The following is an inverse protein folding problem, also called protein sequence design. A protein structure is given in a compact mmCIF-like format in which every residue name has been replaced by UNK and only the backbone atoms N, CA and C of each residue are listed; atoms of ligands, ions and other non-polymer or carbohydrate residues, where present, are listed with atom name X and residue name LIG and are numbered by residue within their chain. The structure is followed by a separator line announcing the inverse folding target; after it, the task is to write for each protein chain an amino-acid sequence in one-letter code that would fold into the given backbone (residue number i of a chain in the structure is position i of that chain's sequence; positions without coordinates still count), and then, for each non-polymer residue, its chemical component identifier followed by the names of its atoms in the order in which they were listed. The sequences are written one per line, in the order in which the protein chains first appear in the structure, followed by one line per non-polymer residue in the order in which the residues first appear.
data_IF_498632176993
#
_entry.id   IF_498632176993
#
_cell.length_a   1.000
_cell.length_b   1.000
_cell.length_c   1.000
_cell.angle_alpha   90.00
_cell.angle_beta   90.00
_cell.angle_gamma   90.00
#
_symmetry.space_group_name_H-M   'P 1'
#
loop_
_entity.id
_entity.type
_entity.pdbx_description
1 polymer ?
#
# COMPACT_ATOMS: atom_id res chain seq x y z
N UNK A 1 19.53 15.97 48.91
CA UNK A 1 19.92 14.73 47.75
C UNK A 1 20.02 15.37 46.68
N UNK A 2 21.62 14.99 46.46
CA UNK A 2 22.19 15.08 45.14
C UNK A 2 21.33 14.85 43.66
N UNK A 3 20.75 15.83 43.25
CA UNK A 3 19.65 15.84 41.99
C UNK A 3 20.98 15.10 40.83
N UNK A 4 21.15 13.78 40.63
CA UNK A 4 21.38 13.41 39.41
C UNK A 4 20.44 13.34 38.19
N UNK A 5 21.00 13.95 37.49
CA UNK A 5 19.98 14.18 36.03
C UNK A 5 20.27 12.85 35.33
N UNK A 6 19.00 12.06 35.20
CA UNK A 6 19.44 10.47 34.72
C UNK A 6 19.05 10.52 33.19
N UNK A 7 20.21 10.96 31.97
CA UNK A 7 19.53 11.23 30.93
C UNK A 7 20.00 9.35 30.54
N UNK A 8 18.54 8.99 30.27
CA UNK A 8 18.28 7.60 29.62
C UNK A 8 18.38 7.64 28.19
N UNK A 9 19.92 7.53 27.78
CA UNK A 9 19.51 7.26 26.05
C UNK A 9 19.50 5.67 25.86
N UNK A 10 18.52 5.14 25.33
CA UNK A 10 18.80 3.41 25.35
C UNK A 10 20.20 3.46 24.04
N UNK A 11 21.07 2.57 24.25
CA UNK A 11 22.20 1.71 23.78
C UNK A 11 21.41 0.76 22.42
N UNK A 12 22.37 1.24 21.85
CA UNK A 12 21.79 0.08 19.98
C UNK A 12 22.02 -1.44 20.73
N UNK A 13 21.36 -1.87 21.26
CA UNK A 13 21.52 -3.59 21.80
C UNK A 13 21.70 -4.91 19.75
N UNK A 14 22.56 -5.19 19.94
CA UNK A 14 22.56 -5.86 18.72
C UNK A 14 21.73 -7.35 19.03
N UNK A 15 21.08 -7.23 17.85
CA UNK A 15 20.02 -8.66 18.05
C UNK A 15 21.26 -10.09 17.89
N UNK A 16 20.52 -10.84 18.44
CA UNK A 16 21.65 -12.27 18.43
C UNK A 16 21.45 -12.94 16.85
N UNK A 17 20.13 -12.51 16.28
CA UNK A 17 20.25 -13.21 15.10
C UNK A 17 20.89 -12.20 13.62
N UNK A 18 20.55 -12.87 12.67
CA UNK A 18 21.34 -12.02 11.64
C UNK A 18 20.19 -12.78 10.20
N UNK A 19 19.70 -12.19 9.42
CA UNK A 19 18.81 -12.43 8.68
C UNK A 19 19.68 -12.74 7.02
N UNK A 20 18.96 -13.24 6.14
CA UNK A 20 18.98 -13.32 4.58
C UNK A 20 18.23 -11.75 4.25
N UNK A 21 16.91 -12.23 4.76
CA UNK A 21 16.11 -11.10 3.91
C UNK A 21 15.44 -10.68 4.96
N UNK A 22 15.76 -8.72 5.14
CA UNK A 22 15.31 -7.48 6.21
C UNK A 22 13.96 -7.10 5.36
N UNK A 23 13.10 -6.77 5.47
CA UNK A 23 11.79 -6.21 5.24
C UNK A 23 11.14 -5.61 5.93
N UNK A 24 11.37 -3.85 5.75
CA UNK A 24 10.78 -2.56 6.37
C UNK A 24 9.23 -2.55 6.08
N UNK A 25 8.59 -3.04 6.82
CA UNK A 25 6.48 -2.40 6.85
C UNK A 25 5.97 -3.92 6.39
N UNK A 26 5.06 -4.06 7.14
CA UNK A 26 3.66 -4.68 6.37
C UNK A 26 2.42 -4.49 5.69
N UNK A 27 3.16 -3.33 4.89
CA UNK A 27 1.48 -2.97 3.86
C UNK A 27 1.68 -4.31 3.17
N UNK A 28 0.61 -3.90 2.48
CA UNK A 28 0.15 -5.42 1.01
C UNK A 28 2.06 -6.01 0.24
N UNK A 29 2.57 -4.34 -0.18
CA UNK A 29 4.02 -4.39 -0.49
C UNK A 29 5.21 -5.68 -0.09
N UNK A 30 5.21 -5.35 1.64
CA UNK A 30 6.09 -5.78 2.40
C UNK A 30 5.42 -7.06 2.86
N UNK A 31 3.78 -7.46 2.67
CA UNK A 31 3.38 -8.79 2.95
C UNK A 31 3.84 -10.28 1.50
N UNK A 32 3.94 -9.26 0.50
CA UNK A 32 4.34 -10.12 -0.84
C UNK A 32 6.02 -10.11 -0.77
N UNK A 33 6.71 -9.08 -0.05
CA UNK A 33 7.89 -9.35 -0.18
C UNK A 33 8.24 -10.28 1.00
N UNK A 34 7.95 -10.65 2.04
CA UNK A 34 8.38 -11.34 2.78
C UNK A 34 7.77 -12.79 2.84
N UNK A 35 6.92 -12.98 2.55
CA UNK A 35 6.20 -14.11 2.10
C UNK A 35 6.50 -14.64 1.26
N UNK A 36 7.04 -14.09 -0.04
CA UNK A 36 7.96 -14.47 -1.24
C UNK A 36 9.31 -15.21 -0.91
N UNK A 37 9.94 -14.37 0.11
CA UNK A 37 11.15 -14.17 0.90
C UNK A 37 11.52 -15.72 1.62
N UNK A 38 10.84 -15.90 2.47
CA UNK A 38 10.12 -17.01 3.33
C UNK A 38 10.07 -18.02 2.52
N UNK A 39 9.18 -18.35 1.44
CA UNK A 39 9.02 -19.41 0.60
C UNK A 39 10.18 -19.88 -0.01
N UNK A 40 11.15 -19.22 -0.48
CA UNK A 40 11.95 -19.15 -1.34
C UNK A 40 13.28 -19.76 -0.76
N UNK A 41 12.78 -19.75 0.87
CA UNK A 41 13.57 -20.73 1.64
C UNK A 41 14.82 -19.87 2.74
N UNK A 42 14.76 -18.58 2.29
CA UNK A 42 15.49 -17.44 3.17
C UNK A 42 14.77 -16.70 4.34
N UNK A 43 16.16 -16.82 5.86
CA UNK A 43 15.72 -16.52 7.02
C UNK A 43 15.11 -15.09 6.89
N UNK A 44 13.95 -14.88 6.88
CA UNK A 44 13.15 -13.42 6.57
C UNK A 44 12.95 -12.56 8.03
N UNK A 45 13.30 -11.55 7.95
CA UNK A 45 12.43 -10.46 9.18
C UNK A 45 11.77 -9.60 8.64
N UNK A 46 10.31 -9.43 8.98
CA UNK A 46 9.73 -8.47 8.92
C UNK A 46 9.26 -7.61 9.70
N UNK A 47 9.55 -6.14 9.71
CA UNK A 47 9.34 -5.41 10.86
C UNK A 47 8.67 -4.33 10.24
N UNK A 48 7.71 -4.25 11.03
CA UNK A 48 6.40 -3.78 11.44
C UNK A 48 6.14 -2.69 12.30
N UNK A 49 5.78 -0.78 12.26
CA UNK A 49 5.69 -0.33 13.32
C UNK A 49 4.46 -0.87 14.01
N UNK A 50 3.27 -0.84 13.25
CA UNK A 50 2.00 -1.23 14.58
C UNK A 50 1.90 -2.83 14.95
N UNK A 51 1.06 -3.13 15.56
CA UNK A 51 0.54 -4.46 16.02
C UNK A 51 -0.54 -5.44 14.92
N UNK A 52 -0.92 -5.18 13.70
CA UNK A 52 -1.10 -6.03 12.75
C UNK A 52 -0.30 -5.62 11.26
N UNK A 53 -0.39 -6.84 10.94
CA UNK A 53 0.08 -6.47 9.24
C UNK A 53 -0.84 -5.79 8.61
N UNK A 54 -1.18 -5.62 7.05
CA UNK A 54 -1.81 -5.00 6.26
C UNK A 54 -2.23 -3.87 5.56
N UNK A 55 -1.37 -2.65 6.92
CA UNK A 55 -1.27 -1.20 6.74
C UNK A 55 -2.94 -0.99 6.12
N UNK A 56 -2.38 -0.01 4.75
CA UNK A 56 -3.84 0.58 4.30
C UNK A 56 -5.00 -0.26 4.16
N UNK A 57 -4.71 -1.75 3.86
CA UNK A 57 -5.88 -2.71 3.46
C UNK A 57 -6.53 -2.60 4.82
N UNK A 58 -5.86 -2.62 6.24
CA UNK A 58 -6.38 -3.35 7.56
C UNK A 58 -6.16 -1.50 7.99
N UNK A 59 -5.15 -1.26 8.57
CA UNK A 59 -5.51 0.17 9.47
C UNK A 59 -5.80 1.38 8.67
N UNK A 60 -5.72 1.48 7.60
CA UNK A 60 -6.35 2.65 7.00
C UNK A 60 -7.91 2.20 6.26
N UNK A 61 -8.32 1.14 6.86
CA UNK A 61 -9.60 0.23 6.20
C UNK A 61 -10.17 0.44 4.86
N UNK A 62 -9.01 0.60 4.02
CA UNK A 62 -9.23 -0.11 2.45
C UNK A 62 -9.29 -1.01 2.18
N UNK A 63 -10.76 -1.26 2.46
CA UNK A 63 -11.46 -2.67 2.15
C UNK A 63 -11.44 -3.20 0.65
N UNK A 64 -11.22 -2.33 -0.37
CA UNK A 64 -11.20 -2.29 -1.72
C UNK A 64 -10.03 -2.02 -2.55
N UNK A 65 -9.82 -4.13 -2.29
CA UNK A 65 -8.63 -4.17 -3.35
C UNK A 65 -8.50 -4.01 -4.88
N UNK A 66 -8.17 -2.96 -5.32
CA UNK A 66 -8.25 -2.82 -6.95
C UNK A 66 -6.37 -3.22 -7.21
N UNK A 67 -6.61 -3.49 -8.44
CA UNK A 67 -5.35 -3.66 -9.76
C UNK A 67 -5.20 -5.18 -9.29
N UNK A 68 -6.03 -5.88 -8.71
CA UNK A 68 -5.82 -7.77 -9.36
C UNK A 68 -6.89 -7.27 -11.27
N UNK A 69 -7.44 -6.73 -11.89
CA UNK A 69 -7.93 -6.79 -13.15
C UNK A 69 -7.69 -5.35 -13.60
N UNK A 70 -7.23 -5.58 -14.88
CA UNK A 70 -7.48 -4.63 -16.11
C UNK A 70 -8.47 -5.31 -17.17
N UNK A 71 -9.75 -4.49 -17.54
CA UNK A 71 -10.71 -4.67 -18.51
C UNK A 71 -10.93 -6.19 -18.14
N UNK A 72 -11.46 -6.73 -17.14
CA UNK A 72 -12.05 -8.07 -17.56
C UNK A 72 -10.85 -9.06 -17.27
N UNK A 73 -9.95 -8.98 -17.51
CA UNK A 73 -8.35 -9.89 -17.17
C UNK A 73 -7.68 -9.80 -16.37
N UNK A 74 -7.22 -10.63 -15.44
CA UNK A 74 -6.77 -10.83 -14.26
C UNK A 74 -5.02 -10.74 -14.64
N UNK A 75 -4.38 -9.20 -14.13
CA UNK A 75 -3.24 -8.78 -14.27
C UNK A 75 -1.86 -8.81 -13.01
N UNK A 76 -2.66 -9.54 -12.20
CA UNK A 76 -1.72 -9.75 -10.74
C UNK A 76 -2.44 -11.18 -10.51
N UNK A 77 -1.43 -12.17 -10.01
CA UNK A 77 -1.33 -13.54 -9.93
C UNK A 77 -0.40 -13.97 -8.55
N UNK A 78 -0.39 -14.91 -8.39
CA UNK A 78 1.15 -15.08 -7.11
C UNK A 78 0.32 -15.10 -5.37
N UNK A 79 1.08 -14.53 -4.62
CA UNK A 79 0.45 -14.43 -3.41
C UNK A 79 -1.08 -13.90 -3.16
N UNK A 80 -0.67 -12.59 -3.90
CA UNK A 80 -2.26 -11.98 -4.11
C UNK A 80 -3.50 -12.94 -4.43
N UNK A 81 -3.65 -13.61 -5.23
CA UNK A 81 -4.30 -13.92 -5.54
C UNK A 81 -5.16 -15.52 -4.78
N UNK A 82 -3.73 -16.49 -4.23
CA UNK A 82 -3.88 -17.30 -2.92
C UNK A 82 -4.28 -16.20 -2.02
N UNK A 83 -4.11 -15.70 -1.13
CA UNK A 83 -4.67 -14.81 -0.16
C UNK A 83 -6.33 -14.29 -0.50
N UNK A 84 -6.59 -13.77 -1.46
CA UNK A 84 -7.63 -13.65 -1.89
C UNK A 84 -8.61 -14.88 -1.84
N UNK A 85 -8.07 -16.15 -2.28
CA UNK A 85 -8.97 -16.95 -2.61
C UNK A 85 -9.23 -17.65 -1.13
N UNK A 86 -8.26 -17.70 -0.17
CA UNK A 86 -8.33 -18.21 1.50
C UNK A 86 -9.34 -17.61 1.70
N UNK A 87 -9.43 -15.90 1.99
CA UNK A 87 -10.48 -15.08 2.16
C UNK A 87 -11.89 -15.19 2.24
N UNK A 88 -11.98 -15.64 0.48
CA UNK A 88 -13.40 -15.74 -0.20
C UNK A 88 -13.41 -17.02 0.40
N UNK A 89 -13.07 -18.29 0.71
CA UNK A 89 -13.19 -19.84 1.42
C UNK A 89 -14.33 -19.79 2.74
N UNK A 90 -13.87 -17.90 3.60
CA UNK A 90 -14.69 -18.37 4.79
C UNK A 90 -15.23 -16.70 4.66
N UNK A 91 -15.73 -16.80 3.52
CA UNK A 91 -16.54 -15.68 2.79
C UNK A 91 -15.86 -14.02 3.42
N UNK A 92 -14.90 -13.76 3.67
CA UNK A 92 -14.32 -12.76 3.69
C UNK A 92 -13.52 -12.37 2.39
N UNK A 93 -13.74 -12.32 1.31
CA UNK A 93 -13.18 -11.89 -0.06
C UNK A 93 -14.35 -12.00 -0.82
N UNK A 94 -14.37 -10.71 -2.08
CA UNK A 94 -15.54 -10.93 -3.05
C UNK A 94 -15.19 -10.22 -3.84
N UNK A 95 -15.47 -10.57 -5.14
CA UNK A 95 -15.28 -9.40 -6.86
C UNK A 95 -16.23 -8.88 -6.45
N UNK A 96 -16.42 -7.69 -6.76
CA UNK A 96 -17.55 -6.25 -7.38
C UNK A 96 -17.67 -6.46 -8.35
N UNK A 97 -18.73 -6.35 -8.46
CA UNK A 97 -19.77 -6.10 -9.84
C UNK A 97 -19.83 -4.64 -10.02
N UNK A 98 -19.48 -4.51 -11.38
CA UNK A 98 -19.90 -3.46 -11.79
C UNK A 98 -20.89 -3.37 -12.98
N UNK A 99 -21.91 -2.44 -13.48
CA UNK A 99 -21.28 -0.45 -12.67
C UNK A 99 -22.03 -0.58 -10.96
N UNK A 100 -22.42 -1.24 -10.46
CA UNK A 100 -23.34 -1.39 -9.30
C UNK A 100 -22.35 -1.23 -8.05
N UNK A 101 -21.39 -1.37 -8.44
CA UNK A 101 -19.99 -1.64 -7.49
C UNK A 101 -20.25 -2.15 -5.84
N UNK A 102 -20.90 -3.39 -6.22
CA UNK A 102 -21.49 -4.50 -4.67
C UNK A 102 -20.77 -5.97 -4.60
N UNK A 103 -20.77 -6.22 -4.23
CA UNK A 103 -20.11 -8.02 -4.36
C UNK A 103 -21.19 -8.92 -4.73
N UNK A 104 -20.13 -9.63 -5.49
CA UNK A 104 -20.56 -10.63 -6.21
C UNK A 104 -20.45 -11.99 -4.96
N UNK A 105 -21.34 -12.88 -4.70
CA UNK A 105 -21.56 -14.01 -3.70
C UNK A 105 -20.93 -14.63 -4.55
N UNK A 106 -21.22 -14.63 -6.00
CA UNK A 106 -20.18 -16.54 -6.05
C UNK A 106 -18.88 -16.27 -5.57
N UNK A 107 -18.80 -17.93 -5.43
CA UNK A 107 -17.36 -18.10 -5.15
C UNK A 107 -16.17 -17.80 -5.94
N UNK A 108 -15.20 -17.23 -5.26
CA UNK A 108 -13.71 -17.54 -6.45
C UNK A 108 -12.92 -18.56 -6.83
N UNK A 109 -13.98 -19.94 -6.44
CA UNK A 109 -13.16 -20.93 -6.50
C UNK A 109 -12.88 -20.99 -8.51
N UNK A 110 -11.56 -21.01 -9.23
CA UNK A 110 -11.43 -21.14 -10.33
C UNK A 110 -11.73 -20.40 -11.45
N UNK A 111 -12.42 -18.93 -10.44
CA UNK A 111 -12.70 -17.91 -11.32
C UNK A 111 -11.25 -17.00 -11.43
N UNK A 112 -10.99 -16.45 -12.78
CA UNK A 112 -10.07 -15.26 -12.68
C UNK A 112 -10.48 -14.42 -12.18
N UNK A 113 -9.73 -13.18 -11.15
CA UNK A 113 -9.87 -12.20 -10.78
C UNK A 113 -9.63 -10.88 -11.71
N UNK A 114 -11.56 -10.80 -12.26
CA UNK A 114 -11.52 -10.24 -13.33
C UNK A 114 -12.30 -8.54 -12.68
N UNK A 115 -12.67 -8.25 -11.70
CA UNK A 115 -12.50 -7.12 -11.25
C UNK A 115 -11.88 -6.91 -9.63
N UNK A 116 -11.89 -5.59 -9.83
CA UNK A 116 -11.74 -5.16 -7.96
C UNK A 116 -12.35 -5.85 -6.67
N UNK A 117 -12.03 -6.27 -6.04
CA UNK A 117 -12.48 -6.98 -4.70
C UNK A 117 -12.69 -5.96 -3.47
N UNK A 118 -13.45 -6.36 -3.02
CA UNK A 118 -13.76 -6.45 -1.47
C UNK A 118 -13.21 -7.64 -0.44
N UNK A 119 -12.37 -7.11 0.60
CA UNK A 119 -12.32 -7.97 1.90
C UNK A 119 -12.71 -7.38 3.28
N UNK A 120 -13.13 -8.67 3.93
CA UNK A 120 -13.32 -8.04 5.46
C UNK A 120 -11.34 -8.13 6.08
N UNK A 121 -11.23 -6.62 6.64
CA UNK A 121 -9.72 -6.16 7.19
C UNK A 121 -9.81 -7.49 8.38
N UNK A 122 -10.23 -7.45 9.47
CA UNK A 122 -9.59 -8.40 10.53
C UNK A 122 -9.55 -10.00 10.04
N UNK A 123 -10.15 -10.42 8.85
CA UNK A 123 -9.76 -11.65 8.82
C UNK A 123 -9.05 -11.78 7.52
N UNK A 124 -8.33 -10.13 6.61
CA UNK A 124 -7.05 -10.50 5.92
C UNK A 124 -6.32 -10.28 6.91
N UNK A 125 -6.28 -9.60 8.41
CA UNK A 125 -5.01 -9.44 9.12
C UNK A 125 -4.77 -11.18 9.87
N UNK A 126 -5.95 -11.83 10.18
CA UNK A 126 -5.61 -13.69 10.53
C UNK A 126 -5.04 -14.03 9.26
N UNK A 127 -5.05 -13.71 7.86
CA UNK A 127 -4.69 -15.03 7.04
C UNK A 127 -3.47 -14.83 6.40
N UNK A 128 -3.34 -13.15 6.73
CA UNK A 128 -1.75 -12.43 6.19
C UNK A 128 -0.29 -13.38 7.87
N UNK A 129 -0.98 -13.26 8.71
CA UNK A 129 -0.18 -13.41 9.61
C UNK A 129 -0.26 -15.25 9.13
N UNK A 130 -1.20 -15.87 8.79
CA UNK A 130 -1.27 -17.25 8.67
C UNK A 130 0.01 -17.24 7.56
N UNK A 131 -0.31 -16.96 6.65
CA UNK A 131 0.60 -16.96 4.92
C UNK A 131 1.81 -16.35 5.27
N UNK A 132 2.45 -15.98 6.42
CA UNK A 132 3.16 -14.96 7.15
C UNK A 132 4.23 -16.50 8.01
N UNK A 133 3.60 -17.45 8.92
CA UNK A 133 4.26 -17.79 9.58
C UNK A 133 4.36 -19.39 9.04
N UNK A 134 3.65 -19.77 7.91
CA UNK A 134 3.93 -21.12 7.06
C UNK A 134 5.06 -21.03 6.09
N UNK A 135 5.04 -19.43 5.54
CA UNK A 135 6.28 -19.09 4.94
C UNK A 135 7.69 -19.15 6.11
N UNK A 136 7.77 -19.56 7.51
CA UNK A 136 8.54 -19.45 8.23
C UNK A 136 9.36 -17.93 8.33
N UNK A 137 8.49 -16.83 8.44
CA UNK A 137 8.70 -15.34 8.28
C UNK A 137 9.01 -15.00 10.05
N UNK A 138 9.94 -14.33 10.35
CA UNK A 138 10.12 -13.76 11.54
C UNK A 138 9.55 -12.52 11.56
N UNK A 139 8.41 -12.97 12.71
CA UNK A 139 7.63 -11.49 12.50
C UNK A 139 7.64 -10.67 13.54
N UNK A 140 8.24 -9.09 13.40
CA UNK A 140 8.24 -8.14 14.43
C UNK A 140 7.25 -7.41 14.44
N UNK A 141 5.94 -7.06 15.22
CA UNK A 141 5.03 -5.73 15.59
C UNK A 141 5.87 -5.06 16.32
N UNK A 142 5.34 -3.66 16.56
CA UNK A 142 5.48 -2.65 17.25
C UNK A 142 7.06 -2.61 17.51
N UNK A 143 7.49 -2.66 16.13
CA UNK A 143 8.89 -2.12 15.56
C UNK A 143 9.46 -1.44 14.45
N UNK A 144 9.25 -0.04 14.62
CA UNK A 144 9.05 1.06 14.00
C UNK A 144 10.89 0.96 13.40
N UNK A 145 11.40 1.01 12.19
CA UNK A 145 12.04 1.36 11.69
C UNK A 145 12.76 3.12 12.13
N UNK A 146 14.03 3.55 12.71
CA UNK A 146 14.48 4.03 12.99
C UNK A 146 16.12 4.50 12.71
N UNK A 147 16.64 3.92 11.98
CA UNK A 147 17.74 4.09 11.55
C UNK A 147 18.56 3.12 10.74
N UNK A 148 19.33 3.12 9.74
CA UNK A 148 19.90 1.50 8.74
C UNK A 148 21.54 2.19 9.18
N UNK A 149 22.55 1.03 9.04
CA UNK A 149 23.74 1.65 9.28
C UNK A 149 24.37 1.28 7.98
N UNK A 150 25.41 1.32 6.89
CA UNK A 150 26.14 1.11 5.57
C UNK A 150 27.65 0.72 6.04
N UNK A 151 28.29 0.05 4.90
CA UNK A 151 29.88 -0.07 4.91
C UNK A 151 29.73 0.90 3.74
N UNK A 152 31.30 1.56 3.87
CA UNK A 152 31.75 2.33 2.64
C UNK A 152 31.72 2.33 1.20
N UNK A 153 31.21 1.53 0.58
CA UNK A 153 30.61 1.10 -0.68
C UNK A 153 29.05 1.44 -0.85
N UNK A 154 28.07 1.93 0.15
CA UNK A 154 27.09 1.99 0.54
C UNK A 154 25.79 0.99 0.87
N UNK A 155 26.36 -0.26 1.09
CA UNK A 155 25.73 -1.39 0.93
C UNK A 155 24.86 -1.31 2.88
N UNK A 156 23.93 -1.30 2.89
CA UNK A 156 23.33 -1.65 4.09
C UNK A 156 24.14 -2.59 5.08
N UNK A 157 24.09 -2.60 5.58
CA UNK A 157 24.75 -3.90 7.16
C UNK A 157 23.62 -4.03 7.81
N UNK A 158 22.95 -3.33 8.26
CA UNK A 158 22.17 -3.29 9.37
C UNK A 158 21.12 -2.21 9.28
N UNK A 159 20.10 -2.67 10.08
CA UNK A 159 18.77 -1.67 10.41
C UNK A 159 18.39 -1.68 12.02
N UNK A 160 18.46 -0.54 12.40
CA UNK A 160 18.23 -0.27 13.83
C UNK A 160 16.00 -0.10 13.76
N UNK A 161 15.66 -0.70 14.80
CA UNK A 161 14.49 -0.42 14.82
C UNK A 161 13.86 -0.20 16.37
N UNK A 162 13.18 0.58 16.71
CA UNK A 162 12.20 0.65 18.43
C UNK A 162 11.62 -1.14 18.49
N UNK A 163 11.74 -0.78 20.18
CA UNK A 163 11.11 -1.82 20.88
C UNK A 163 10.61 -0.95 22.20
N UNK A 164 9.56 -1.96 23.14
CA UNK A 164 9.24 -1.85 24.10
C UNK A 164 10.83 -2.13 25.51
N UNK A 165 11.69 -2.62 24.94
CA UNK A 165 13.06 -2.56 25.28
C UNK A 165 14.42 -1.81 24.78
N UNK A 166 14.10 -0.78 24.21
CA UNK A 166 14.49 0.22 23.21
C UNK A 166 15.31 0.09 21.94
N UNK A 167 16.27 0.22 21.38
CA UNK A 167 16.92 0.59 20.41
C UNK A 167 17.49 -1.22 19.92
N UNK A 168 17.27 -1.61 18.69
CA UNK A 168 17.67 -2.69 18.33
C UNK A 168 18.43 -2.59 17.27
N UNK A 169 19.55 -3.24 16.58
CA UNK A 169 20.18 -3.20 15.27
C UNK A 169 19.92 -5.02 15.02
N UNK A 170 19.59 -5.16 13.84
CA UNK A 170 19.23 -6.40 13.34
C UNK A 170 20.35 -6.16 11.91
N UNK A 171 21.46 -7.33 11.51
CA UNK A 171 21.99 -7.85 10.70
C UNK A 171 21.08 -8.38 9.45
N UNK A 172 21.38 -7.66 8.27
CA UNK A 172 20.59 -8.64 6.73
C UNK A 172 22.04 -8.21 5.93
N UNK A 173 21.52 -9.46 4.73
CA UNK A 173 22.12 -9.55 3.22
C UNK A 173 21.63 -8.67 2.36
N UNK A 174 20.31 -8.60 1.98
CA UNK A 174 19.29 -7.72 1.38
C UNK A 174 18.30 -7.19 2.15
N UNK A 175 18.02 -5.67 1.69
CA UNK A 175 16.78 -5.11 2.35
C UNK A 175 15.96 -4.69 1.57
N UNK A 176 14.42 -5.17 2.02
CA UNK A 176 13.26 -4.19 1.36
C UNK A 176 12.66 -3.20 2.13
N UNK A 177 13.02 -1.87 0.87
CA UNK A 177 11.88 -0.96 1.61
C UNK A 177 10.35 -0.97 1.65
N UNK A 178 9.62 -1.54 2.15
CA UNK A 178 7.88 -1.62 2.28
C UNK A 178 7.25 -0.96 3.36
N UNK A 179 7.68 0.42 3.79
CA UNK A 179 7.30 1.29 4.69
C UNK A 179 6.37 2.23 4.47
N UNK A 180 6.24 2.37 2.95
CA UNK A 180 5.36 3.57 1.90
C UNK A 180 5.78 4.98 2.11
N UNK A 181 7.02 5.18 2.65
CA UNK A 181 7.47 6.80 3.44
C UNK A 181 8.79 6.64 3.16
N UNK A 182 9.41 5.37 2.77
CA UNK A 182 10.93 5.11 2.41
C UNK A 182 11.58 5.31 3.72
N UNK A 183 11.28 4.95 4.76
CA UNK A 183 11.76 5.53 6.07
C UNK A 183 12.61 4.64 6.25
N UNK A 184 13.03 3.17 5.69
CA UNK A 184 14.51 2.74 5.91
C UNK A 184 15.67 3.36 5.04
N UNK A 185 14.75 3.90 3.50
CA UNK A 185 15.68 4.15 2.62
C UNK A 185 16.50 5.90 2.57
N UNK A 186 15.43 6.66 3.52
CA UNK A 186 16.45 7.69 3.50
C UNK A 186 17.20 7.99 4.75
N UNK A 187 16.82 6.97 5.93
CA UNK A 187 17.86 6.52 6.90
C UNK A 187 19.06 6.10 6.79
N UNK A 188 19.41 5.10 5.58
CA UNK A 188 20.52 4.90 4.77
C UNK A 188 21.02 5.95 4.45
N UNK A 189 20.56 7.03 3.69
CA UNK A 189 21.00 7.70 2.91
C UNK A 189 21.04 7.70 1.25
N UNK A 190 20.05 7.20 1.18
CA UNK A 190 19.36 6.78 0.00
C UNK A 190 18.35 8.34 -0.75
N UNK A 191 18.91 8.56 -1.90
CA UNK A 191 18.24 10.11 -2.97
C UNK A 191 17.18 9.56 -2.22
N UNK A 192 15.88 10.50 -1.67
CA UNK A 192 15.12 11.11 -1.83
C UNK A 192 14.28 11.82 -2.20
N UNK A 193 13.04 11.62 -2.91
CA UNK A 193 12.41 12.73 -3.59
C UNK A 193 10.68 13.19 -3.14
N UNK A 194 10.42 14.10 -2.61
CA UNK A 194 8.81 14.19 -1.97
C UNK A 194 8.10 15.50 -3.51
N UNK A 195 6.94 15.00 -3.32
CA UNK A 195 6.19 16.10 -3.93
C UNK A 195 5.68 17.52 -3.11
N UNK A 196 5.88 18.93 -3.59
CA UNK A 196 5.41 19.66 -2.93
C UNK A 196 3.83 19.02 -1.81
N UNK A 197 3.75 19.53 -0.66
CA UNK A 197 2.40 19.29 -0.46
C UNK A 197 1.38 19.72 -0.89
N UNK A 198 1.39 20.82 -1.99
CA UNK A 198 0.13 21.57 -2.72
C UNK A 198 -0.08 20.46 -3.98
N UNK A 199 0.72 20.12 -4.52
CA UNK A 199 0.74 18.96 -5.80
C UNK A 199 0.71 17.27 -5.46
N UNK A 200 0.92 16.73 -3.85
CA UNK A 200 0.92 15.75 -3.22
C UNK A 200 -0.83 15.37 -3.24
N UNK A 201 -0.94 14.22 -3.77
CA UNK A 201 -2.46 13.50 -3.42
C UNK A 201 -2.48 13.97 -1.94
N UNK A 202 -4.00 14.27 -1.85
CA UNK A 202 -4.61 14.44 -0.29
C UNK A 202 -4.58 12.97 0.37
N UNK A 203 -4.67 13.05 1.91
CA UNK A 203 -4.66 11.92 2.79
C UNK A 203 -6.56 11.39 3.16
N UNK A 204 -6.84 10.96 3.73
CA UNK A 204 -8.39 10.54 3.56
C UNK A 204 -8.30 9.78 4.98
N UNK A 205 -9.55 9.48 5.83
CA UNK A 205 -10.19 8.55 6.60
C UNK A 205 -10.99 7.75 5.77
N UNK A 206 -11.11 6.86 5.36
CA UNK A 206 -11.90 5.55 5.00
C UNK A 206 -13.05 5.11 5.96
N UNK A 207 -14.18 4.98 5.58
CA UNK A 207 -15.22 5.24 6.43
C UNK A 207 -16.28 4.21 6.03
N UNK A 208 -17.15 3.45 6.88
CA UNK A 208 -17.88 2.63 6.76
C UNK A 208 -19.29 3.07 7.27
N UNK A 209 -20.52 2.46 6.46
CA UNK A 209 -21.89 3.07 7.14
C UNK A 209 -22.13 1.75 7.24
N UNK A 210 -23.06 1.12 8.19
CA UNK A 210 -24.22 0.17 7.97
C UNK A 210 -25.83 0.92 7.85
N UNK A 211 -26.87 -0.25 7.70
CA UNK A 211 -28.33 -0.05 7.39
C UNK A 211 -28.23 1.15 5.91
N UNK A 212 -27.76 1.31 5.08
CA UNK A 212 -27.44 1.59 3.82
C UNK A 212 -28.80 0.94 3.39
N UNK A 213 -29.91 1.49 3.07
CA UNK A 213 -30.86 1.00 2.47
C UNK A 213 -31.11 1.52 0.85
N UNK A 214 -31.52 0.39 0.00
CA UNK A 214 -30.92 0.37 -2.02
C UNK A 214 -29.57 0.98 -2.28
N UNK A 215 -28.51 0.96 -1.90
CA UNK A 215 -27.44 1.12 -2.66
C UNK A 215 -26.94 1.06 -3.83
N UNK A 216 -27.04 1.77 -4.74
CA UNK A 216 -26.95 1.46 -6.01
C UNK A 216 -26.09 2.44 -6.94
N UNK A 217 -24.27 2.33 -6.43
CA UNK A 217 -23.46 3.18 -7.08
C UNK A 217 -23.95 4.18 -8.58
N UNK A 218 -24.44 4.24 -9.22
CA UNK A 218 -24.69 4.79 -10.41
C UNK A 218 -25.69 6.01 -9.83
N UNK A 219 -26.90 5.70 -9.22
CA UNK A 219 -28.00 6.84 -8.70
C UNK A 219 -27.28 7.16 -7.55
N UNK A 220 -26.32 6.64 -6.84
CA UNK A 220 -25.38 7.53 -5.64
C UNK A 220 -25.30 8.28 -6.28
N UNK A 221 -24.42 8.48 -7.20
CA UNK A 221 -22.99 8.77 -8.37
C UNK A 221 -23.84 10.41 -8.68
N UNK A 222 -25.03 10.09 -9.36
CA UNK A 222 -25.43 11.13 -10.42
C UNK A 222 -26.45 12.07 -8.83
N UNK A 223 -26.58 11.33 -7.43
CA UNK A 223 -26.96 12.18 -6.62
C UNK A 223 -26.00 13.56 -6.01
N UNK A 224 -24.92 13.00 -6.19
CA UNK A 224 -23.58 13.79 -5.68
C UNK A 224 -23.08 14.47 -6.65
N UNK A 225 -23.23 13.98 -7.72
CA UNK A 225 -22.59 15.59 -9.03
C UNK A 225 -23.97 16.39 -8.98
N UNK A 226 -24.98 16.21 -8.81
CA UNK A 226 -26.07 17.70 -8.73
C UNK A 226 -26.04 18.23 -7.48
N UNK A 227 -25.36 17.53 -6.17
CA UNK A 227 -25.13 18.18 -4.87
C UNK A 227 -24.19 18.90 -4.83
N UNK A 228 -23.19 18.40 -5.71
CA UNK A 228 -21.63 19.21 -5.62
C UNK A 228 -22.11 20.20 -6.61
N UNK A 229 -22.83 20.06 -7.75
CA UNK A 229 -23.33 21.24 -8.86
C UNK A 229 -23.96 22.66 -7.52
N UNK A 230 -25.22 22.32 -6.86
CA UNK A 230 -25.67 23.30 -6.38
C UNK A 230 -25.08 23.66 -5.10
N UNK A 231 -23.63 23.58 -4.60
CA UNK A 231 -22.34 24.04 -4.24
C UNK A 231 -22.95 23.25 -2.24
N UNK A 232 -23.73 21.85 -2.38
CA UNK A 232 -24.32 21.08 -1.07
C UNK A 232 -22.98 20.26 -0.10
N UNK A 233 -22.61 19.86 -1.60
CA UNK A 233 -21.42 19.07 -0.96
C UNK A 233 -19.77 19.85 0.31
N UNK A 234 -20.04 19.20 1.16
CA UNK A 234 -19.14 20.50 2.18
C UNK A 234 -17.87 19.74 2.47
N UNK A 235 -17.50 18.73 1.65
CA UNK A 235 -16.06 18.64 1.63
C UNK A 235 -15.21 19.34 0.40
N UNK A 236 -14.41 19.87 0.52
CA UNK A 236 -13.69 21.07 -0.10
C UNK A 236 -12.77 20.31 -1.06
N UNK A 237 -12.85 20.17 -2.73
CA UNK A 237 -12.27 19.46 -3.26
C UNK A 237 -12.58 18.07 -3.90
N UNK A 238 -14.22 17.10 -2.79
CA UNK A 238 -14.42 16.26 -3.05
C UNK A 238 -15.42 16.30 -4.07
N UNK A 239 -15.26 16.06 -5.65
CA UNK A 239 -16.16 16.38 -7.03
C UNK A 239 -16.63 14.47 -7.69
N UNK A 240 -16.28 13.58 -6.66
CA UNK A 240 -15.96 12.31 -7.24
C UNK A 240 -17.25 11.31 -6.00
N UNK A 241 -17.87 10.49 -6.63
CA UNK A 241 -19.10 9.43 -5.24
C UNK A 241 -17.88 8.40 -5.29
N UNK A 242 -16.98 8.23 -4.29
CA UNK A 242 -16.67 7.37 -4.09
C UNK A 242 -17.14 6.50 -2.88
N UNK A 243 -18.27 5.22 -3.73
CA UNK A 243 -18.93 3.83 -2.53
C UNK A 243 -18.57 2.99 -3.20
N UNK A 244 -18.86 1.72 -2.10
CA UNK A 244 -18.95 0.47 -2.81
C UNK A 244 -19.31 -0.66 -1.70
N UNK A 245 -20.36 -1.06 -2.15
CA UNK A 245 -21.21 -2.01 -1.06
C UNK A 245 -20.57 -2.90 -0.70
N UNK A 246 -20.61 -3.23 0.81
CA UNK A 246 -20.17 -4.24 1.57
C UNK A 246 -20.93 -5.40 2.08
N UNK A 247 -20.16 -6.64 2.85
CA UNK A 247 -21.20 -7.73 3.24
C UNK A 247 -21.03 -7.38 4.97
N UNK A 248 -21.95 -7.73 5.38
CA UNK A 248 -23.37 -8.27 4.59
C UNK A 248 -24.40 -6.82 4.21
N UNK A 249 -25.27 -7.12 3.12
CA UNK A 249 -25.82 -6.38 2.19
C UNK A 249 -26.86 -4.87 3.79
N UNK A 250 -26.21 -3.35 3.15
CA UNK A 250 -26.49 -2.21 4.06
C UNK A 250 -25.46 -1.98 4.27
N UNK A 251 -23.98 -2.53 4.55
CA UNK A 251 -22.96 -1.91 4.50
C UNK A 251 -22.06 -1.69 3.19
N UNK A 252 -21.72 0.01 3.78
CA UNK A 252 -21.52 0.63 2.25
C UNK A 252 -19.94 1.16 3.21
N UNK A 253 -18.51 0.61 2.06
CA UNK A 253 -17.29 1.56 2.28
C UNK A 253 -17.96 2.75 1.52
N UNK A 254 -17.40 4.39 2.08
CA UNK A 254 -17.05 5.65 1.38
C UNK A 254 -15.63 6.23 1.54
N UNK A 255 -15.12 6.57 0.15
CA UNK A 255 -14.29 7.31 0.79
C UNK A 255 -14.54 8.90 0.44
N UNK A 256 -15.02 9.68 1.60
CA UNK A 256 -15.74 10.69 1.03
C UNK A 256 -14.49 12.50 1.44
N UNK A 257 -13.67 12.06 2.93
CA UNK A 257 -12.81 12.84 3.69
C UNK A 257 -11.59 12.77 2.84
N UNK A 258 -11.05 14.40 3.07
CA UNK A 258 -9.83 14.53 2.16
C UNK A 258 -9.53 16.13 2.74
N UNK A 259 -7.61 16.23 3.43
CA UNK A 259 -7.09 17.20 3.28
C UNK A 259 -5.45 16.86 2.71
N UNK A 260 -4.76 17.78 2.64
CA UNK A 260 -3.50 18.03 2.19
C UNK A 260 -2.81 18.26 3.35
N UNK A 261 -1.45 18.21 2.82
CA UNK A 261 -0.51 18.64 4.09
C UNK A 261 0.74 17.47 4.05
N UNK A 262 1.87 17.57 4.75
CA UNK A 262 3.26 16.68 4.58
C UNK A 262 2.89 15.41 5.38
N UNK A 263 3.03 14.19 4.81
CA UNK A 263 2.94 12.94 5.78
C UNK A 263 4.28 12.37 6.36
N UNK A 264 5.07 13.70 6.73
CA UNK A 264 6.43 13.41 7.22
C UNK A 264 6.56 14.31 8.13
N UNK A 265 5.53 15.77 8.46
CA UNK A 265 5.63 16.52 9.28
C UNK A 265 4.90 15.94 10.56
N UNK A 266 5.29 16.18 11.78
CA UNK A 266 4.25 15.63 13.18
C UNK A 266 3.54 16.15 12.63
N UNK A 267 3.32 17.82 13.24
CA UNK A 267 2.51 18.80 13.24
C UNK A 267 1.64 18.63 12.07
N UNK A 268 2.07 18.82 11.33
CA UNK A 268 1.18 18.46 9.78
C UNK A 268 0.02 17.01 9.70
N UNK A 269 0.93 16.20 10.37
CA UNK A 269 -0.19 14.71 10.62
C UNK A 269 -0.91 15.16 11.17
N UNK A 270 -0.63 15.61 12.37
CA UNK A 270 -2.08 15.44 13.66
C UNK A 270 -2.73 16.57 13.53
N UNK A 271 -2.74 17.40 12.66
CA UNK A 271 -3.35 18.88 11.98
C UNK A 271 -4.11 18.27 11.26
N UNK A 272 -3.93 17.25 9.97
CA UNK A 272 -4.70 16.47 9.17
C UNK A 272 -5.56 15.75 9.74
N UNK A 273 -5.43 15.09 10.71
CA UNK A 273 -5.96 13.80 11.52
C UNK A 273 -6.98 14.65 12.02
N UNK A 274 -6.92 15.34 12.92
CA UNK A 274 -7.73 16.33 13.47
C UNK A 274 -9.41 17.15 12.38
N UNK A 275 -8.75 17.55 11.32
CA UNK A 275 -9.65 17.99 10.45
C UNK A 275 -10.07 16.76 9.75
N UNK A 276 -9.96 15.49 9.34
CA UNK A 276 -10.00 14.13 8.74
C UNK A 276 -11.54 13.77 9.53
N UNK A 277 -11.02 13.61 10.99
CA UNK A 277 -12.22 13.16 11.99
C UNK A 277 -13.16 14.14 12.21
N UNK A 278 -13.00 15.11 11.96
CA UNK A 278 -14.12 16.28 12.17
C UNK A 278 -15.01 15.95 11.34
N UNK A 279 -14.74 15.82 10.23
CA UNK A 279 -15.36 15.77 8.09
C UNK A 279 -15.72 14.19 8.35
N UNK A 280 -15.23 13.06 9.57
CA UNK A 280 -15.86 12.07 9.35
C UNK A 280 -17.66 11.79 9.66
N UNK A 281 -17.58 12.94 11.11
CA UNK A 281 -19.04 13.30 11.88
C UNK A 281 -19.55 14.44 10.40
N UNK A 282 -18.81 15.11 9.52
CA UNK A 282 -19.76 16.07 9.25
C UNK A 282 -20.51 15.27 8.17
N UNK A 283 -19.63 13.91 7.75
CA UNK A 283 -20.36 12.79 6.62
C UNK A 283 -21.32 12.17 7.06
N UNK A 284 -21.31 11.74 8.22
CA UNK A 284 -22.23 10.90 8.63
C UNK A 284 -23.41 11.70 8.43
N UNK A 285 -23.88 12.96 9.24
CA UNK A 285 -24.63 13.46 9.41
C UNK A 285 -25.35 14.22 7.69
N UNK A 286 -24.54 14.36 6.85
CA UNK A 286 -24.91 14.84 5.28
C UNK A 286 -24.80 13.89 4.25
N UNK A 287 -24.45 12.56 4.27
CA UNK A 287 -25.04 11.43 3.94
C UNK A 287 -26.55 10.93 4.43
N UNK A 288 -26.72 11.49 6.05
CA UNK A 288 -28.61 10.98 6.23
C UNK A 288 -29.17 12.05 5.69
N UNK A 289 -28.93 13.16 5.86
CA UNK A 289 -29.80 14.10 5.00
C UNK A 289 -29.97 14.34 3.59
N UNK A 290 -28.79 14.44 2.78
CA UNK A 290 -28.96 14.26 0.95
C UNK A 290 -29.01 13.35 0.24
N UNK A 291 -28.37 11.83 0.73
CA UNK A 291 -28.53 10.70 0.07
C UNK A 291 -29.56 9.65 0.49
N UNK A 292 -30.56 9.40 -0.38
CA UNK A 292 -32.29 9.17 0.40
C UNK A 292 -31.45 7.57 0.79
N UNK A 293 -31.11 6.79 0.17
CA UNK A 293 -30.54 5.20 1.23
C UNK A 293 -29.91 5.18 2.13
N UNK A 294 -29.08 6.69 2.62
CA UNK A 294 -28.55 6.98 4.24
C UNK A 294 -29.37 6.99 4.99
N UNK A 295 -30.80 7.22 4.90
CA UNK A 295 -31.44 8.36 5.99
C UNK A 295 -31.37 7.72 7.00
N UNK A 296 -31.14 6.41 7.26
CA UNK A 296 -31.15 5.60 8.42
C UNK A 296 -30.00 4.67 8.34
N UNK A 297 -29.12 5.15 8.04
CA UNK A 297 -27.34 4.63 7.78
C UNK A 297 -26.84 5.00 9.24
N UNK A 298 -25.89 4.68 9.76
CA UNK A 298 -25.09 5.09 10.80
C UNK A 298 -23.68 4.34 10.74
N UNK A 299 -22.38 5.55 10.97
CA UNK A 299 -21.24 4.70 11.11
C UNK A 299 -21.58 3.81 11.67
N UNK A 300 -20.18 2.73 11.34
CA UNK A 300 -20.05 1.52 11.65
C UNK A 300 -18.54 1.43 11.75
N UNK A 301 -17.77 2.71 11.02
CA UNK A 301 -16.49 1.92 11.05
C UNK A 301 -15.79 3.28 10.56
N UNK A 302 -14.57 4.16 11.36
CA UNK A 302 -13.76 4.77 10.81
C UNK A 302 -12.18 4.21 10.86
N UNK A 303 -11.58 4.44 9.69
CA UNK A 303 -9.98 4.25 9.25
C UNK A 303 -9.58 4.48 10.82
N UNK A 304 -8.65 3.39 11.13
CA UNK A 304 -7.78 4.15 12.98
C UNK A 304 -6.79 5.00 12.26
N UNK A 305 -6.16 4.69 11.13
CA UNK A 305 -5.01 5.27 10.54
C UNK A 305 -5.29 6.22 9.51
N UNK A 306 -4.75 7.05 9.19
CA UNK A 306 -5.13 8.55 7.95
C UNK A 306 -4.42 7.12 7.18
N UNK A 307 -4.93 7.32 5.58
CA UNK A 307 -4.98 6.70 4.52
C UNK A 307 -3.85 8.13 3.63
N UNK A 308 -2.59 7.15 3.72
CA UNK A 308 -1.39 8.38 3.46
C UNK A 308 -1.46 7.89 1.70
N UNK A 309 -1.57 8.33 0.55
CA UNK A 309 -1.41 8.37 -0.74
C UNK A 309 -0.35 8.49 -0.94
N UNK A 310 0.32 9.39 -0.98
CA UNK A 310 2.14 10.20 -1.62
C UNK A 310 2.19 10.59 -0.30
N UNK A 311 3.71 10.35 0.02
CA UNK A 311 4.62 10.81 0.51
C UNK A 311 6.17 10.52 0.33
N UNK A 312 7.09 10.24 0.51
CA UNK A 312 8.77 10.22 0.19
C UNK A 312 8.55 8.92 -0.47
N UNK A 313 9.21 9.37 -1.77
CA UNK A 313 9.67 8.24 -3.02
C UNK A 313 11.19 8.13 -2.99
N UNK A 314 11.72 7.26 -2.82
CA UNK A 314 13.00 6.66 -3.27
C UNK A 314 13.44 7.16 -4.82
N UNK A 315 14.79 7.54 -5.05
CA UNK A 315 15.77 7.84 -6.34
C UNK A 315 15.68 6.50 -7.19
N UNK A 316 15.53 5.26 -7.75
CA UNK A 316 15.21 4.53 -8.15
C UNK A 316 16.31 4.77 -9.63
N UNK A 317 17.02 3.58 -9.41
CA UNK A 317 17.88 2.92 -11.29
C UNK A 317 17.19 3.75 -12.61
N UNK A 318 15.76 3.85 -12.59
CA UNK A 318 15.07 4.54 -13.49
C UNK A 318 13.79 4.79 -12.44
N UNK A 319 13.30 6.20 -13.26
CA UNK A 319 11.85 6.23 -12.53
C UNK A 319 10.52 6.14 -13.72
N UNK A 320 9.60 6.02 -13.42
CA UNK A 320 8.44 5.71 -14.21
C UNK A 320 7.77 7.13 -14.09
N UNK A 321 7.80 7.92 -15.48
CA UNK A 321 7.43 9.17 -16.02
C UNK A 321 5.80 9.04 -16.32
N UNK A 322 4.96 10.17 -16.29
CA UNK A 322 4.12 10.39 -16.56
C UNK A 322 3.72 9.83 -18.08
N UNK A 323 4.82 10.24 -18.85
CA UNK A 323 5.10 9.97 -20.67
C UNK A 323 4.86 8.21 -20.67
N UNK A 324 5.29 7.31 -20.12
CA UNK A 324 5.64 5.99 -20.18
C UNK A 324 4.41 5.53 -19.64
N UNK A 325 3.35 6.16 -18.13
CA UNK A 325 2.30 5.81 -18.20
C UNK A 325 1.08 6.29 -19.76
N UNK A 326 1.33 7.10 -20.12
CA UNK A 326 0.28 7.46 -21.17
C UNK A 326 0.37 6.28 -22.84
N UNK A 327 2.35 5.97 -22.51
CA UNK A 327 2.00 5.13 -23.59
C UNK A 327 1.71 3.59 -23.63
N UNK A 328 2.25 2.92 -21.86
CA UNK A 328 0.80 1.69 -21.48
C UNK A 328 2.34 0.58 -21.90
N UNK A 329 1.50 -0.32 -21.88
CA UNK A 329 3.01 -2.00 -22.28
C UNK A 329 3.55 -2.09 -20.94
N UNK A 330 4.70 -3.19 -21.54
CA UNK A 330 5.73 -3.49 -21.14
C UNK A 330 6.52 -2.53 -21.00
N UNK A 331 7.46 -2.59 -19.79
CA UNK A 331 8.91 -1.49 -19.41
C UNK A 331 9.88 -2.71 -19.82
N UNK A 332 11.49 -2.25 -19.47
CA UNK A 332 12.19 -3.46 -19.59
C UNK A 332 12.29 -3.82 -18.31
N UNK A 333 12.56 -5.16 -18.99
CA UNK A 333 12.92 -6.24 -17.24
C UNK A 333 11.49 -6.10 -16.76
N UNK A 334 10.09 -5.43 -16.86
CA UNK A 334 9.15 -5.63 -16.07
C UNK A 334 9.20 -6.96 -14.90
N UNK A 335 8.55 -6.31 -13.53
CA UNK A 335 8.66 -7.35 -12.75
C UNK A 335 7.09 -7.12 -12.62
N UNK A 336 6.39 -6.51 -12.70
CA UNK A 336 4.75 -6.39 -12.25
C UNK A 336 4.09 -5.68 -13.24
N UNK A 337 2.97 -5.28 -13.08
CA UNK A 337 2.05 -4.31 -13.99
C UNK A 337 1.01 -3.45 -13.08
N UNK A 338 0.94 -1.87 -13.31
CA UNK A 338 0.03 -1.22 -12.68
C UNK A 338 -0.90 -0.72 -13.64
N UNK A 339 -1.80 0.12 -13.40
CA UNK A 339 -2.41 0.65 -14.44
C UNK A 339 -1.84 1.85 -15.56
N UNK A 340 -2.30 1.66 -16.86
CA UNK A 340 -2.25 2.91 -17.88
C UNK A 340 -2.79 4.39 -17.51
N UNK A 341 -2.71 5.26 -16.25
CA UNK A 341 -3.95 5.70 -15.86
C UNK A 341 -3.12 6.91 -15.09
N UNK A 342 -3.57 7.84 -14.45
CA UNK A 342 -3.11 9.13 -13.24
C UNK A 342 -4.09 10.00 -12.90
N UNK A 343 -3.58 10.54 -12.12
CA UNK A 343 -4.21 11.95 -12.26
C UNK A 343 -5.91 11.70 -11.33
N UNK A 344 -5.83 10.94 -9.68
CA UNK A 344 -6.51 10.89 -9.01
C UNK A 344 -6.02 11.86 -7.72
N UNK A 345 -7.27 11.76 -6.49
CA UNK A 345 -7.31 12.24 -5.60
C UNK A 345 -6.17 13.61 -5.28
N UNK A 346 -6.52 14.57 -6.07
CA UNK A 346 -6.33 15.47 -6.15
C UNK A 346 -6.93 16.61 -5.41
N UNK A 347 -6.10 17.95 -4.67
CA UNK A 347 -6.52 18.56 -3.64
C UNK A 347 -7.59 20.00 -3.41
N UNK A 348 -7.55 20.61 -4.65
CA UNK A 348 -8.57 21.26 -5.68
C UNK A 348 -9.73 20.73 -5.72
N UNK A 349 -9.50 19.56 -6.41
CA UNK A 349 -10.28 18.62 -7.24
C UNK A 349 -9.59 17.29 -7.06
N UNK A 350 -10.42 16.31 -6.88
CA UNK A 350 -10.19 14.88 -6.37
C UNK A 350 -10.27 14.44 -7.63
N UNK A 351 -10.65 14.67 -9.49
CA UNK A 351 -10.17 14.43 -10.37
C UNK A 351 -9.61 15.32 -10.94
N UNK A 352 -8.39 15.65 -11.17
CA UNK A 352 -7.62 17.15 -11.68
C UNK A 352 -7.67 16.88 -12.84
N UNK A 353 -7.55 18.14 -14.00
CA UNK A 353 -7.41 18.15 -15.15
C UNK A 353 -6.79 17.59 -15.73
N UNK A 354 -5.71 17.66 -15.58
CA UNK A 354 -3.97 16.94 -16.13
C UNK A 354 -4.66 15.26 -16.23
N UNK A 355 -5.59 14.84 -15.24
CA UNK A 355 -6.03 13.35 -15.32
C UNK A 355 -5.75 12.67 -16.90
N UNK A 356 -5.62 11.88 -16.79
CA UNK A 356 -5.34 10.70 -17.99
C UNK A 356 -5.81 9.45 -17.40
N UNK A 357 -6.78 8.94 -18.34
CA UNK A 357 -7.64 7.48 -17.86
C UNK A 357 -7.36 6.37 -19.52
N UNK A 358 -6.14 5.38 -19.27
CA UNK A 358 -5.96 4.42 -20.37
C UNK A 358 -6.87 2.91 -19.64
N UNK A 359 -7.48 2.31 -20.50
CA UNK A 359 -7.90 1.03 -20.49
C UNK A 359 -6.47 0.13 -20.34
N UNK A 360 -5.47 0.32 -20.58
CA UNK A 360 -4.08 -0.23 -20.51
C UNK A 360 -3.31 -0.61 -18.88
N UNK A 361 -2.81 -1.10 -19.38
CA UNK A 361 -1.43 -1.53 -18.49
C UNK A 361 -0.48 -1.10 -18.40
N UNK A 362 -0.10 -0.79 -17.22
CA UNK A 362 1.79 -0.15 -17.46
C UNK A 362 2.80 -0.97 -16.48
N UNK A 363 3.74 -1.20 -17.33
CA UNK A 363 4.92 -2.47 -16.45
C UNK A 363 5.11 -1.24 -15.34
N UNK A 364 6.10 -2.06 -14.59
CA UNK A 364 6.94 -1.63 -13.83
C UNK A 364 8.20 -2.41 -13.69
N UNK A 365 9.45 -1.49 -14.05
CA UNK A 365 10.89 -2.00 -14.73
C UNK A 365 11.23 -2.31 -13.73
N UNK A 366 12.38 -3.23 -13.11
CA UNK A 366 12.87 -3.70 -12.18
C UNK A 366 14.21 -2.60 -11.74
N UNK A 367 14.64 -1.28 -12.32
CA UNK A 367 15.41 -0.49 -11.75
C UNK A 367 14.21 0.49 -11.24
N UNK A 368 13.21 0.92 -11.15
CA UNK A 368 12.40 1.40 -10.78
C UNK A 368 12.23 0.79 -8.90
N UNK A 369 12.54 -0.36 -8.98
CA UNK A 369 12.32 -1.17 -7.63
C UNK A 369 13.81 -1.10 -6.84
N UNK A 370 15.04 -0.55 -7.50
CA UNK A 370 16.35 -0.93 -7.00
C UNK A 370 16.59 0.46 -6.50
N UNK A 371 17.25 0.92 -5.42
CA UNK A 371 17.37 1.99 -4.61
C UNK A 371 18.71 2.50 -5.61
N UNK A 372 19.23 3.76 -6.08
CA UNK A 372 20.48 4.41 -7.09
C UNK A 372 21.66 4.12 -5.79
N UNK A 373 22.27 3.22 -6.17
CA UNK A 373 24.02 3.79 -5.08
C UNK A 373 23.62 2.63 -4.10
N UNK A 374 22.68 2.04 -3.53
CA UNK A 374 22.79 1.47 -2.44
C UNK A 374 22.12 -0.26 -3.47
N UNK A 375 23.55 -0.88 -3.23
CA UNK A 375 23.59 -2.63 -3.91
C UNK A 375 22.30 -3.32 -3.86
N UNK A 376 22.10 -3.75 -2.22
CA UNK A 376 21.59 -4.42 -1.52
C UNK A 376 20.06 -4.16 -1.01
N UNK A 377 19.77 -3.05 -1.78
CA UNK A 377 18.15 -2.01 -0.96
C UNK A 377 16.93 -2.35 -2.52
N UNK A 378 16.16 -3.32 -2.08
CA UNK A 378 14.71 -2.95 -3.02
C UNK A 378 14.00 -2.34 -2.76
N UNK A 379 12.76 -1.74 -3.52
CA UNK A 379 11.65 -0.52 -2.65
C UNK A 379 10.65 -1.22 -3.31
N UNK A 380 9.27 -1.36 -2.63
CA UNK A 380 8.01 -1.68 -2.82
C UNK A 380 7.25 -1.00 -1.98
N UNK A 381 5.96 -0.81 -3.41
CA UNK A 381 4.64 -0.15 -2.84
C UNK A 381 4.68 1.28 -2.79
N UNK A 382 4.19 2.68 -2.46
CA UNK A 382 4.19 3.67 -2.48
C UNK A 382 5.33 4.65 -2.82
N UNK A 383 6.87 3.53 -2.21
CA UNK A 383 8.09 4.74 -2.26
C UNK A 383 9.06 4.07 -3.07
N UNK A 384 8.88 3.68 -4.07
CA UNK A 384 9.63 3.55 -5.50
C UNK A 384 9.80 4.66 -6.46
N UNK A 385 10.17 4.34 -7.07
CA UNK A 385 10.99 4.93 -8.21
C UNK A 385 10.02 5.77 -9.16
N UNK A 386 9.19 6.69 -9.22
CA UNK A 386 7.75 6.96 -10.06
C UNK A 386 7.68 8.71 -9.78
N UNK A 387 7.19 8.98 -10.68
CA UNK A 387 7.06 10.53 -10.67
C UNK A 387 5.57 10.54 -9.70
N UNK A 388 5.49 11.92 -8.69
CA UNK A 388 4.54 11.89 -8.17
C UNK A 388 3.22 12.07 -8.12
N UNK A 389 2.81 12.22 -10.08
CA UNK A 389 1.46 12.22 -10.32
C UNK A 389 1.17 11.03 -10.59
N UNK A 390 2.02 9.73 -11.09
CA UNK A 390 1.77 8.64 -11.34
C UNK A 390 0.80 7.60 -10.29
N UNK A 391 1.50 8.14 -9.17
CA UNK A 391 1.42 6.93 -7.61
C UNK A 391 0.23 6.58 -7.70
N UNK A 392 -1.22 6.79 -8.25
CA UNK A 392 -1.89 6.00 -8.01
C UNK A 392 -2.26 5.49 -9.17
N UNK A 393 -1.31 5.31 -10.24
CA UNK A 393 -1.13 3.94 -11.44
C UNK A 393 -0.46 2.50 -10.87
N UNK A 394 0.66 2.93 -10.01
CA UNK A 394 1.19 1.68 -9.25
C UNK A 394 1.24 1.42 -7.83
N UNK A 395 0.35 2.19 -6.92
CA UNK A 395 -0.18 2.10 -5.56
C UNK A 395 -1.30 1.11 -5.10
N UNK A 396 -1.47 0.63 -6.37
CA UNK A 396 -2.95 -0.68 -5.78
C UNK A 396 -2.40 -1.06 -5.07
N UNK A 397 -3.38 -1.76 -4.26
CA UNK A 397 -2.70 -2.91 -3.15
C UNK A 397 -2.20 -4.09 -3.35
N UNK A 398 -3.17 -4.55 -4.74
CA UNK A 398 -2.01 -5.78 -5.87
C UNK A 398 -1.15 -5.81 -6.35
N UNK A 399 -1.45 -4.65 -6.73
CA UNK A 399 0.12 -4.35 -7.72
C UNK A 399 1.16 -4.35 -6.88
N UNK A 400 0.90 -3.48 -5.47
CA UNK A 400 2.19 -3.41 -4.20
C UNK A 400 2.19 -4.62 -3.92
N UNK A 401 1.48 -5.67 -3.69
CA UNK A 401 1.69 -6.95 -3.26
C UNK A 401 2.19 -8.37 -4.24
N UNK A 402 2.12 -7.96 -5.39
CA UNK A 402 2.41 -8.79 -6.21
C UNK A 402 3.89 -8.18 -7.04
N UNK A 403 4.72 -6.47 -6.47
CA UNK A 403 5.25 -6.05 -6.42
C UNK A 403 6.55 -6.20 -5.01
N UNK A 404 5.80 -6.94 -4.53
CA UNK A 404 6.69 -7.29 -3.13
C UNK A 404 6.87 -8.66 -3.51
N UNK A 405 6.15 -9.90 -3.90
CA UNK A 405 6.21 -10.92 -4.63
C UNK A 405 8.04 -11.17 -5.44
N UNK A 406 7.74 -9.87 -6.74
CA UNK A 406 8.72 -9.72 -7.38
C UNK A 406 9.77 -9.42 -7.20
N UNK A 407 10.18 -8.73 -6.02
CA UNK A 407 11.37 -8.30 -5.26
C UNK A 407 11.73 -9.31 -4.59
N UNK A 408 11.43 -9.88 -3.97
CA UNK A 408 11.46 -11.15 -3.13
C UNK A 408 12.25 -12.63 -3.90
N UNK A 409 11.74 -12.67 -5.86
CA UNK A 409 12.43 -12.93 -6.52
C UNK A 409 13.71 -13.03 -6.82
N UNK A 410 13.60 -11.40 -6.94
CA UNK A 410 14.94 -10.63 -7.20
C UNK A 410 16.23 -10.82 -5.88
N UNK A 411 15.83 -10.41 -4.58
CA UNK A 411 16.62 -10.69 -3.81
C UNK A 411 17.04 -12.41 -3.74
N UNK A 412 16.22 -13.41 -3.85
CA UNK A 412 16.37 -15.03 -4.19
C UNK A 412 17.41 -15.15 -5.08
N UNK A 413 16.60 -14.79 -6.08
CA UNK A 413 18.38 -15.01 -7.08
C UNK A 413 19.46 -14.34 -6.93
N UNK A 414 19.68 -13.20 -6.41
CA UNK A 414 21.18 -12.70 -6.05
C UNK A 414 21.50 -13.37 -4.33
N UNK A 415 20.51 -13.94 -3.90
CA UNK A 415 21.43 -14.63 -2.62
C UNK A 415 21.89 -15.80 -3.27
N UNK A 416 21.05 -16.73 -3.81
CA UNK A 416 21.54 -17.81 -4.41
C UNK A 416 22.55 -17.83 -5.37
N UNK A 417 23.08 -16.84 -6.10
CA UNK A 417 23.80 -16.61 -7.23
C UNK A 417 25.13 -15.78 -6.40
N UNK A 418 25.16 -15.30 -5.15
CA UNK A 418 26.50 -14.62 -4.49
C UNK A 418 26.20 -13.19 -5.50
N UNK A 419 25.23 -12.23 -5.79
CA UNK A 419 25.30 -11.43 -6.20
C UNK A 419 25.84 -10.42 -5.32
N UNK A 420 26.70 -9.30 -5.03
CA UNK A 420 27.05 -8.17 -4.43
C UNK A 420 25.65 -7.02 -4.93
N UNK A 421 25.24 -7.21 -5.69
CA UNK A 421 24.27 -5.86 -6.43
C UNK A 421 23.03 -6.68 -6.47
N UNK A 422 21.72 -6.11 -6.80
CA UNK A 422 20.48 -6.98 -6.86
C UNK A 422 20.76 -6.58 -8.48
N UNK A 423 20.98 -5.67 -9.08
CA UNK A 423 21.42 -5.29 -10.69
C UNK A 423 22.10 -6.17 -11.37
N UNK A 424 22.86 -7.13 -10.53
CA UNK A 424 24.08 -8.04 -11.29
C UNK A 424 23.30 -9.76 -11.31
N UNK A 425 21.83 -9.13 -10.91
CA UNK A 425 20.79 -10.71 -11.25
C UNK A 425 20.47 -10.31 -12.73
N UNK A 426 20.68 -11.69 -13.80
CA UNK A 426 20.60 -11.47 -15.33
C UNK A 426 18.66 -11.88 -14.77
N UNK A 427 18.18 -10.73 -16.04
CA UNK A 427 16.38 -10.16 -15.71
C UNK A 427 16.13 -11.56 -16.04
N UNK A 428 16.53 -12.57 -16.69
CA UNK A 428 16.22 -13.83 -17.26
C UNK A 428 15.97 -15.00 -15.94
N UNK A 429 16.40 -15.01 -15.05
CA UNK A 429 16.40 -16.20 -13.99
C UNK A 429 15.24 -15.57 -13.17
N UNK A 430 15.38 -14.19 -12.76
CA UNK A 430 14.07 -13.34 -12.58
C UNK A 430 12.81 -13.83 -13.40
N UNK A 431 12.53 -13.75 -14.32
CA UNK A 431 11.72 -14.10 -15.25
C UNK A 431 11.02 -15.37 -15.25
N UNK A 432 12.32 -16.16 -15.55
CA UNK A 432 11.75 -17.57 -14.87
C UNK A 432 11.32 -18.29 -13.85
N UNK A 433 11.55 -17.94 -13.00
CA UNK A 433 11.21 -17.79 -11.61
C UNK A 433 9.80 -17.45 -11.55
N UNK A 434 9.71 -15.92 -11.82
CA UNK A 434 8.28 -15.34 -11.49
C UNK A 434 7.29 -16.39 -12.93
N UNK A 435 7.72 -16.59 -13.88
CA UNK A 435 6.87 -17.79 -14.61
C UNK A 435 6.46 -18.76 -14.03
N UNK A 436 7.16 -19.44 -13.20
CA UNK A 436 6.90 -20.37 -12.10
C UNK A 436 6.42 -20.27 -11.23
N UNK A 437 6.18 -19.72 -10.48
CA UNK A 437 5.04 -18.86 -9.42
C UNK A 437 4.04 -18.49 -9.78
N UNK A 438 3.55 -18.09 -10.86
CA UNK A 438 2.04 -17.98 -11.35
C UNK A 438 2.13 -16.74 -11.72
#
# INVERSE_FOLDING_TARGET
MSGRSLNWYPEIVNDPEEYDVVVAGAGPGGLGAAIGAGRAGFRTLLLERAGIPGGTATLANCCHFMGSAVHGRQVVGGIVDELMRRLNERGAAYLIKQPDCVPDYRSLAGRALTSSLAIEPHHFVVEANRMLQEAGVHVRYYAPVVGGETAADGRITSVIHDSPRGLRRVRGKVFIDATGDAHLSYRVGAECVEAPPAEAMTKTLLIDFMNVEDFYRPRCAERFDALYEEGKVPFYGQNYFMGIGLIPKGNVHINVTLTAGDALDVEELTAMELKLREQVVQAEQWYREFMPGFARASLSRAAMFMGIRAGRRVCGEATLSMEMVQQGGDREEPMTWGKASYGSHGIDRFVPQWHYRSADVCGIGRRMLIARGIPNLAMVGRCISVDHRCLDAVRLMATCMNMGEACAVLCACALRRHRERLLDVAYAEIESELRSAG
#
